data_IF_617636843721
#
_entry.id   IF_617636843721
#
_cell.length_a   1.000
_cell.length_b   1.000
_cell.length_c   1.000
_cell.angle_alpha   90.00
_cell.angle_beta   90.00
_cell.angle_gamma   90.00
#
_symmetry.space_group_name_H-M   'P 1'
#
loop_
_entity.id
_entity.type
_entity.pdbx_description
1 polymer ?
#
# COMPACT_ATOMS: atom_id res chain seq x y z
N UNK A 1 -20.02 16.47 8.73
CA UNK A 1 -20.32 14.91 9.31
C UNK A 1 -19.53 14.76 10.40
N UNK A 2 -20.67 14.59 11.68
CA UNK A 2 -20.07 14.04 13.05
C UNK A 2 -20.72 12.74 13.02
N UNK A 3 -20.26 11.34 12.85
CA UNK A 3 -20.82 10.37 12.96
C UNK A 3 -19.73 9.83 13.94
N UNK A 4 -20.05 9.56 15.51
CA UNK A 4 -19.51 9.65 16.80
C UNK A 4 -19.37 8.17 16.78
N UNK A 5 -20.08 7.08 16.23
CA UNK A 5 -19.47 6.09 15.84
C UNK A 5 -18.68 5.51 15.08
N UNK A 6 -18.24 6.22 14.06
CA UNK A 6 -17.75 6.06 12.62
C UNK A 6 -16.11 4.74 13.04
N UNK A 7 -16.81 3.78 12.37
CA UNK A 7 -15.38 2.67 12.06
C UNK A 7 -14.68 2.24 10.84
N UNK A 8 -13.52 2.53 11.27
CA UNK A 8 -12.34 2.86 9.64
C UNK A 8 -11.57 1.86 9.82
N UNK A 9 -11.43 0.84 9.21
CA UNK A 9 -10.11 -0.39 9.05
C UNK A 9 -8.66 0.46 8.08
N UNK A 10 -8.13 -0.11 8.29
CA UNK A 10 -6.81 -0.27 7.25
C UNK A 10 -6.14 -1.47 7.58
N UNK A 11 -6.45 -1.92 6.01
CA UNK A 11 -5.85 -3.21 6.08
C UNK A 11 -4.68 -3.79 5.43
N UNK A 12 -3.45 -4.40 5.75
CA UNK A 12 -2.43 -4.68 5.41
C UNK A 12 -1.91 -3.32 6.34
N UNK A 13 -2.06 -3.48 7.19
CA UNK A 13 -1.93 -1.65 7.86
C UNK A 13 -0.44 -1.41 8.52
N UNK A 14 0.80 -2.47 8.51
CA UNK A 14 1.81 -2.78 8.93
C UNK A 14 2.27 -1.97 9.84
N UNK A 15 3.08 -1.12 9.58
CA UNK A 15 3.43 -0.04 10.82
C UNK A 15 2.43 0.64 11.72
N UNK A 16 1.20 0.69 11.32
CA UNK A 16 0.00 1.10 12.03
C UNK A 16 0.22 2.78 11.44
N UNK A 17 0.93 3.19 10.89
CA UNK A 17 1.17 4.78 10.72
C UNK A 17 -0.36 5.54 10.10
N UNK A 18 -0.78 4.83 8.91
CA UNK A 18 -1.87 5.85 8.71
C UNK A 18 -2.84 5.66 9.83
N UNK A 19 -3.58 5.02 11.03
CA UNK A 19 -4.04 5.00 11.59
C UNK A 19 -3.67 5.44 13.06
N UNK A 20 -2.57 5.82 13.15
CA UNK A 20 -1.94 6.84 14.16
C UNK A 20 -2.11 8.36 13.83
N UNK A 21 -1.70 8.29 12.75
CA UNK A 21 -1.70 9.48 12.12
C UNK A 21 -3.27 10.08 12.33
N UNK A 22 -4.24 9.64 11.95
CA UNK A 22 -5.46 9.51 11.51
C UNK A 22 -6.08 9.85 12.69
N UNK A 23 -5.45 9.29 13.99
CA UNK A 23 -6.17 9.11 15.52
C UNK A 23 -5.88 10.70 16.02
N UNK A 24 -4.77 11.43 15.40
CA UNK A 24 -5.18 12.92 15.56
C UNK A 24 -5.67 13.74 15.15
N UNK A 25 -6.22 13.28 14.43
CA UNK A 25 -7.24 13.85 13.21
C UNK A 25 -8.70 14.10 13.47
N UNK A 26 -9.36 12.88 13.88
CA UNK A 26 -10.29 12.26 14.36
C UNK A 26 -11.22 12.34 15.33
N UNK A 27 -12.39 13.28 15.73
CA UNK A 27 -12.56 12.32 16.58
C UNK A 27 -12.82 11.37 17.83
N UNK A 28 -12.25 11.44 19.22
CA UNK A 28 -11.70 10.39 19.62
C UNK A 28 -12.66 8.93 19.79
N UNK A 29 -14.18 9.57 19.59
CA UNK A 29 -15.30 8.69 19.57
C UNK A 29 -14.99 7.47 18.13
N UNK A 30 -14.40 8.37 17.16
CA UNK A 30 -13.81 7.18 16.06
C UNK A 30 -13.29 5.89 16.12
N UNK A 31 -13.37 5.13 16.03
CA UNK A 31 -12.84 3.35 16.16
C UNK A 31 -11.86 3.44 15.06
N UNK A 32 -10.84 2.57 15.40
CA UNK A 32 -9.75 2.55 14.10
C UNK A 32 -8.89 1.18 14.07
N UNK A 33 -9.06 0.45 13.32
CA UNK A 33 -9.04 -1.36 13.23
C UNK A 33 -7.65 -1.09 12.44
N UNK A 34 -6.68 -1.65 12.61
CA UNK A 34 -5.56 -2.41 12.25
C UNK A 34 -5.78 -3.36 11.71
N UNK A 35 -5.60 -4.44 10.17
CA UNK A 35 -5.83 -5.39 10.20
C UNK A 35 -4.28 -5.85 9.05
N UNK A 36 -3.88 -7.14 10.17
CA UNK A 36 -2.81 -7.87 9.13
C UNK A 36 -2.44 -9.11 9.64
N UNK A 37 -0.97 -9.76 9.10
CA UNK A 37 -0.50 -11.13 9.58
C UNK A 37 0.19 -10.96 10.53
N UNK A 38 1.04 -9.71 10.44
CA UNK A 38 2.01 -9.69 11.56
C UNK A 38 2.12 -8.27 11.98
N UNK A 39 2.42 -8.04 12.89
CA UNK A 39 2.23 -6.76 13.88
C UNK A 39 3.95 -6.30 14.46
N UNK A 40 4.66 -7.15 13.92
CA UNK A 40 6.21 -6.75 14.06
C UNK A 40 6.97 -5.65 13.83
N UNK A 41 6.32 -4.91 12.93
CA UNK A 41 6.42 -3.26 12.58
C UNK A 41 5.62 -2.51 13.46
N UNK A 42 4.92 -2.74 13.57
CA UNK A 42 3.72 -1.93 14.73
C UNK A 42 4.05 -1.97 15.79
N UNK A 43 3.62 -0.51 16.85
CA UNK A 43 3.57 -0.31 17.71
C UNK A 43 3.35 -0.95 18.93
N UNK A 44 3.95 -0.85 20.14
CA UNK A 44 3.27 -1.92 21.00
C UNK A 44 2.24 -1.61 21.52
N UNK A 45 1.13 -2.33 22.11
CA UNK A 45 -0.11 -1.78 22.45
C UNK A 45 -0.53 -0.36 23.20
N UNK A 46 0.59 -0.27 23.79
CA UNK A 46 0.61 0.21 25.47
C UNK A 46 1.26 2.01 24.52
N UNK A 47 1.25 2.15 23.59
CA UNK A 47 1.79 3.08 22.94
C UNK A 47 0.91 3.36 21.73
N UNK A 48 0.02 2.94 21.77
CA UNK A 48 -1.14 3.16 20.19
C UNK A 48 -2.18 4.30 20.97
N UNK A 49 -2.53 4.94 19.99
CA UNK A 49 -3.50 5.93 20.65
C UNK A 49 -4.75 5.08 21.29
N UNK A 50 -5.96 5.27 22.42
CA UNK A 50 -6.97 4.71 22.87
C UNK A 50 -7.89 4.33 22.21
N UNK A 51 -8.25 4.78 20.81
CA UNK A 51 -9.34 4.37 19.56
C UNK A 51 -8.53 3.79 18.84
N UNK A 52 -7.01 2.91 18.38
CA UNK A 52 -6.85 2.07 18.01
C UNK A 52 -6.56 0.96 18.08
N UNK A 53 -7.21 0.14 17.56
CA UNK A 53 -7.19 -1.65 17.66
C UNK A 53 -6.59 -2.28 16.74
N UNK A 54 -5.29 -3.53 16.95
CA UNK A 54 -5.02 -3.89 16.01
C UNK A 54 -5.35 -5.90 16.28
N UNK A 55 -6.11 -6.46 14.68
CA UNK A 55 -6.60 -7.55 14.26
C UNK A 55 -5.98 -8.21 13.60
N UNK A 56 -5.54 -9.56 13.94
CA UNK A 56 -4.66 -10.54 12.95
C UNK A 56 -5.73 -11.23 12.19
N UNK A 57 -5.49 -10.94 10.93
CA UNK A 57 -6.30 -11.65 10.30
C UNK A 57 -5.45 -11.44 8.65
N UNK A 58 -5.38 -12.30 7.66
CA UNK A 58 -4.98 -12.51 6.43
C UNK A 58 -6.23 -12.37 5.76
N UNK A 59 -6.07 -11.49 4.54
CA UNK A 59 -7.20 -11.48 3.89
C UNK A 59 -6.96 -11.83 2.67
N UNK A 60 -6.66 -13.11 2.61
CA UNK A 60 -7.34 -14.30 1.84
C UNK A 60 -7.94 -14.98 2.75
N UNK A 61 -7.99 -14.99 3.76
CA UNK A 61 -9.04 -16.25 4.45
C UNK A 61 -10.65 -15.07 4.39
N UNK A 62 -11.58 -16.14 5.28
CA UNK A 62 -12.74 -15.69 5.66
C UNK A 62 -12.45 -14.34 6.68
N UNK A 63 -13.57 -13.88 6.09
CA UNK A 63 -14.01 -12.69 6.78
C UNK A 63 -14.21 -12.95 8.28
N UNK A 64 -13.59 -12.40 9.13
CA UNK A 64 -14.55 -13.04 10.34
C UNK A 64 -15.99 -12.62 10.90
N UNK A 65 -16.72 -12.90 11.36
CA UNK A 65 -17.86 -12.66 11.56
C UNK A 65 -18.12 -11.55 12.28
N UNK A 66 -17.34 -10.88 13.46
CA UNK A 66 -17.34 -9.31 14.11
C UNK A 66 -16.85 -8.43 13.32
N UNK A 67 -16.07 -8.67 11.81
CA UNK A 67 -15.68 -7.93 11.39
C UNK A 67 -16.98 -7.77 9.80
N UNK A 68 -17.64 -8.63 9.35
CA UNK A 68 -18.99 -8.28 8.57
C UNK A 68 -19.36 -7.57 8.63
N UNK A 69 -19.24 -6.68 7.44
CA UNK A 69 -20.44 -5.06 7.24
C UNK A 69 -19.91 -4.10 8.65
N UNK A 70 -18.84 -4.29 9.38
CA UNK A 70 -18.74 -3.50 10.30
C UNK A 70 -18.30 -1.76 10.23
N UNK A 71 -17.81 -1.65 8.80
CA UNK A 71 -16.77 -0.54 8.60
C UNK A 71 -17.73 0.24 7.30
N UNK A 72 -17.86 1.52 8.39
CA UNK A 72 -17.64 2.85 7.41
C UNK A 72 -16.32 3.16 6.20
N UNK A 73 -15.47 2.55 6.18
CA UNK A 73 -14.29 2.95 5.38
C UNK A 73 -13.48 1.57 5.55
N UNK A 74 -12.79 1.21 4.41
CA UNK A 74 -12.12 0.40 4.65
C UNK A 74 -10.98 1.18 3.78
N UNK A 75 -9.52 1.13 4.14
CA UNK A 75 -8.61 1.45 3.34
C UNK A 75 -7.49 0.57 3.38
N UNK A 76 -7.19 0.31 1.88
CA UNK A 76 -5.67 -0.69 2.23
C UNK A 76 -4.87 0.00 0.90
N UNK A 77 -3.64 0.04 1.31
CA UNK A 77 -2.57 0.65 0.67
C UNK A 77 -1.47 0.02 0.36
N UNK A 78 -0.26 0.35 -0.72
CA UNK A 78 0.84 -0.50 -0.62
C UNK A 78 0.70 -1.61 -1.00
N UNK A 79 -0.28 -2.18 -1.13
CA UNK A 79 -0.55 -3.54 -1.35
C UNK A 79 -0.34 -4.57 -2.79
N UNK A 80 -0.37 -4.02 -3.55
CA UNK A 80 0.04 -4.62 -4.89
C UNK A 80 0.62 -5.71 -5.07
N UNK A 81 1.87 -5.08 -4.46
CA UNK A 81 3.01 -6.20 -4.10
C UNK A 81 2.86 -7.47 -3.44
N UNK A 82 1.74 -7.69 -2.55
CA UNK A 82 1.71 -8.51 -1.87
C UNK A 82 0.92 -9.85 -2.30
N UNK A 83 0.04 -9.58 -3.77
CA UNK A 83 -0.79 -10.38 -3.82
C UNK A 83 -0.75 -10.50 -5.56
N UNK A 84 -1.07 -11.72 -6.02
CA UNK A 84 -1.51 -11.44 -7.31
C UNK A 84 -2.71 -10.98 -8.03
N UNK A 85 -2.32 -10.91 -9.68
CA UNK A 85 -3.35 -10.47 -10.51
C UNK A 85 -4.56 -11.50 -10.43
N UNK A 86 -4.49 -12.67 -10.20
CA UNK A 86 -5.38 -14.01 -9.86
C UNK A 86 -6.45 -13.92 -9.05
N UNK A 87 -5.99 -12.96 -7.59
CA UNK A 87 -6.10 -13.11 -6.45
C UNK A 87 -7.04 -12.01 -5.81
N UNK A 88 -7.03 -11.06 -6.67
CA UNK A 88 -7.75 -9.38 -6.85
C UNK A 88 -9.18 -9.49 -6.24
N UNK A 89 -9.73 -10.64 -7.20
CA UNK A 89 -11.38 -10.66 -7.35
C UNK A 89 -11.83 -10.84 -5.94
N UNK A 90 -10.73 -12.06 -5.22
CA UNK A 90 -11.16 -12.50 -3.77
C UNK A 90 -11.05 -11.85 -2.87
N UNK A 91 -9.73 -11.35 -2.84
CA UNK A 91 -9.40 -10.10 -2.12
C UNK A 91 -10.21 -8.87 -2.03
N UNK A 92 -10.83 -8.16 -2.81
CA UNK A 92 -12.26 -7.57 -3.20
C UNK A 92 -13.34 -7.81 -2.48
N UNK A 93 -13.63 -9.21 -2.73
CA UNK A 93 -14.89 -9.95 -2.52
C UNK A 93 -14.82 -9.58 -0.67
N UNK A 94 -13.77 -9.88 -0.38
CA UNK A 94 -13.55 -9.51 1.29
C UNK A 94 -13.50 -8.48 1.85
N UNK A 95 -12.57 -7.29 1.51
CA UNK A 95 -12.81 -6.53 1.48
C UNK A 95 -14.01 -5.27 1.59
N UNK A 96 -14.98 -5.94 0.52
CA UNK A 96 -16.59 -5.13 0.49
C UNK A 96 -17.27 -6.28 1.55
N UNK A 97 -16.83 -7.37 2.36
CA UNK A 97 -17.44 -7.82 3.03
C UNK A 97 -17.31 -7.19 4.24
N UNK A 98 -16.25 -6.70 4.52
CA UNK A 98 -15.91 -5.87 5.59
C UNK A 98 -16.79 -4.85 5.68
N UNK A 99 -17.46 -4.14 4.45
CA UNK A 99 -17.93 -2.42 4.41
C UNK A 99 -19.74 -2.79 5.34
N UNK A 100 -20.16 -1.67 5.78
CA UNK A 100 -21.48 -1.42 6.18
C UNK A 100 -22.13 -1.16 4.45
N UNK A 101 -23.73 -1.33 4.17
CA UNK A 101 -24.46 -0.77 3.05
C UNK A 101 -24.10 0.61 3.27
N UNK A 102 -23.87 1.18 2.06
CA UNK A 102 -23.10 2.69 1.81
C UNK A 102 -22.14 3.16 2.36
N UNK A 103 -20.66 2.18 2.82
CA UNK A 103 -19.34 2.34 3.28
C UNK A 103 -18.35 2.64 2.15
N UNK A 104 -17.37 2.72 2.28
CA UNK A 104 -16.66 3.04 1.62
C UNK A 104 -15.23 2.24 1.11
N UNK A 105 -14.95 1.59 0.30
CA UNK A 105 -13.81 1.03 -0.13
C UNK A 105 -12.14 2.37 -0.59
N UNK A 106 -11.17 2.50 -0.33
CA UNK A 106 -9.93 3.24 -0.57
C UNK A 106 -9.02 2.71 -0.88
N UNK A 107 -8.61 2.30 -2.38
CA UNK A 107 -7.26 1.61 -2.11
C UNK A 107 -6.53 2.33 -3.10
N UNK A 108 -4.96 3.03 -2.46
CA UNK A 108 -4.26 3.42 -2.96
C UNK A 108 -2.82 2.50 -3.41
N UNK A 109 -2.57 2.53 -4.70
CA UNK A 109 -0.94 1.45 -5.10
C UNK A 109 -0.04 2.32 -5.59
N UNK A 110 1.07 1.84 -6.27
CA UNK A 110 1.93 1.86 -6.98
C UNK A 110 1.80 0.99 -7.91
N UNK A 111 2.11 1.95 -9.10
CA UNK A 111 1.92 0.82 -10.75
C UNK A 111 2.97 0.80 -11.01
N UNK A 112 3.86 -0.37 -10.56
CA UNK A 112 5.27 -0.81 -10.41
C UNK A 112 5.82 -1.05 -12.20
N UNK A 113 4.71 -1.01 -12.95
CA UNK A 113 4.93 -0.99 -14.26
C UNK A 113 5.15 0.18 -14.90
N UNK A 114 4.88 1.09 -14.11
CA UNK A 114 5.07 2.53 -14.39
C UNK A 114 6.51 3.36 -14.41
N UNK A 115 7.19 2.48 -13.08
CA UNK A 115 8.66 2.87 -12.66
C UNK A 115 9.74 3.30 -14.08
N UNK A 116 10.22 4.21 -13.56
CA UNK A 116 10.90 5.28 -14.18
C UNK A 116 12.18 6.15 -13.36
N UNK A 117 12.97 6.50 -14.00
CA UNK A 117 14.31 7.33 -13.13
C UNK A 117 13.62 8.67 -13.55
N UNK A 118 14.01 9.79 -12.60
CA UNK A 118 13.27 11.45 -12.98
C UNK A 118 14.79 11.60 -12.68
N UNK A 119 15.26 12.75 -13.37
CA UNK A 119 16.69 13.54 -13.23
C UNK A 119 16.88 14.64 -12.84
N UNK A 120 17.91 15.35 -11.79
CA UNK A 120 17.80 17.11 -11.94
C UNK A 120 18.04 17.21 -13.49
N UNK A 121 19.30 16.82 -13.89
CA UNK A 121 19.36 17.04 -15.27
C UNK A 121 19.59 16.40 -16.04
N UNK A 122 19.72 16.07 -17.53
CA UNK A 122 19.94 14.96 -18.87
C UNK A 122 21.25 14.37 -18.39
N UNK A 123 22.00 15.12 -18.19
CA UNK A 123 23.85 14.39 -18.04
C UNK A 123 23.95 13.43 -17.05
N UNK A 124 23.13 13.33 -15.76
CA UNK A 124 23.27 12.70 -14.61
C UNK A 124 22.87 11.13 -15.24
N UNK A 125 23.69 10.46 -13.91
CA UNK A 125 23.38 8.95 -14.59
C UNK A 125 22.32 8.59 -13.90
N UNK A 126 21.38 7.53 -14.72
CA UNK A 126 20.38 6.85 -13.93
C UNK A 126 20.72 5.33 -13.91
N UNK A 127 21.62 4.93 -14.70
CA UNK A 127 22.24 3.78 -14.49
C UNK A 127 21.88 2.69 -13.46
N UNK A 128 22.39 3.18 -12.68
CA UNK A 128 22.39 2.29 -11.17
C UNK A 128 21.45 2.12 -10.57
N UNK A 129 20.09 3.17 -11.02
CA UNK A 129 18.65 2.87 -10.56
C UNK A 129 18.06 1.48 -11.47
N UNK A 130 18.71 2.25 -13.04
CA UNK A 130 17.74 1.08 -13.59
C UNK A 130 18.38 -0.74 -13.25
N UNK A 131 19.00 -0.42 -12.84
CA UNK A 131 20.11 -1.54 -12.61
C UNK A 131 19.60 -2.35 -10.89
N UNK A 132 19.58 -1.28 -10.17
CA UNK A 132 18.46 -2.01 -8.98
C UNK A 132 17.10 -2.17 -9.23
N UNK A 133 16.60 -1.55 -10.29
CA UNK A 133 14.88 -1.96 -10.55
C UNK A 133 14.86 -3.45 -10.95
N UNK A 134 16.12 -3.27 -12.08
CA UNK A 134 15.75 -4.57 -12.84
C UNK A 134 16.36 -6.31 -11.96
N UNK A 135 17.11 -5.65 -10.87
CA UNK A 135 17.25 -6.90 -9.58
C UNK A 135 15.77 -6.82 -8.61
N UNK A 136 15.39 -5.70 -8.40
CA UNK A 136 14.35 -5.68 -7.37
C UNK A 136 12.69 -6.76 -8.66
N UNK A 137 12.47 -5.98 -9.38
CA UNK A 137 11.29 -6.72 -10.42
C UNK A 137 11.61 -8.33 -10.78
N UNK A 138 12.97 -9.06 -10.44
CA UNK A 138 12.93 -9.57 -10.53
C UNK A 138 12.21 -11.03 -11.74
N UNK A 139 11.47 -12.06 -11.17
CA UNK A 139 10.40 -13.24 -12.19
C UNK A 139 9.58 -13.54 -10.87
N UNK A 140 9.49 -12.44 -9.49
CA UNK A 140 8.37 -12.27 -8.95
C UNK A 140 7.09 -11.93 -9.45
N UNK A 141 5.50 -12.91 -9.72
CA UNK A 141 4.84 -12.14 -10.32
C UNK A 141 4.15 -11.18 -9.67
N UNK A 142 4.73 -10.79 -8.20
CA UNK A 142 3.68 -9.37 -6.92
C UNK A 142 4.59 -8.11 -7.29
N UNK A 143 5.15 -7.93 -8.49
CA UNK A 143 5.82 -6.88 -9.14
C UNK A 143 5.27 -6.68 -10.37
N UNK A 144 4.44 -7.45 -10.97
CA UNK A 144 3.73 -7.16 -11.74
C UNK A 144 2.08 -6.76 -12.01
N UNK A 145 2.54 -5.46 -10.84
CA UNK A 145 1.20 -4.77 -11.04
C UNK A 145 0.69 -3.99 -11.74
N UNK A 146 0.67 -3.73 -13.01
CA UNK A 146 -0.04 -3.25 -13.96
C UNK A 146 -1.50 -3.41 -14.17
N UNK A 147 -1.72 -4.27 -13.27
CA UNK A 147 -3.66 -4.07 -13.16
C UNK A 147 -3.59 -3.31 -11.67
N UNK A 148 -3.03 -2.53 -11.69
CA UNK A 148 -3.28 -1.14 -10.41
C UNK A 148 -4.33 -0.14 -11.46
N UNK A 149 -3.87 0.25 -12.34
CA UNK A 149 -4.60 1.45 -13.62
C UNK A 149 -5.70 0.92 -13.68
N UNK A 150 -6.09 -0.41 -13.52
CA UNK A 150 -7.20 -1.13 -13.92
C UNK A 150 -8.28 -1.31 -12.54
N UNK A 151 -8.12 -0.97 -11.60
CA UNK A 151 -8.84 -1.37 -10.30
C UNK A 151 -10.44 -0.47 -10.25
N UNK A 152 -10.32 0.69 -11.07
CA UNK A 152 -11.46 0.71 -11.06
C UNK A 152 -12.76 0.31 -11.82
N UNK A 153 -12.16 -0.97 -13.11
CA UNK A 153 -13.15 -1.53 -13.50
C UNK A 153 -13.33 -3.04 -12.83
N UNK A 154 -11.54 -3.23 -12.05
CA UNK A 154 -12.31 -4.19 -11.02
C UNK A 154 -13.34 -3.84 -9.86
N UNK A 155 -13.31 -2.46 -9.28
CA UNK A 155 -14.23 -2.35 -8.73
C UNK A 155 -15.76 -2.41 -8.84
N UNK A 156 -16.13 -1.88 -10.22
CA UNK A 156 -17.16 -1.93 -10.74
C UNK A 156 -18.08 -3.58 -11.23
N UNK A 157 -16.96 -4.23 -12.03
CA UNK A 157 -17.25 -6.03 -11.72
C UNK A 157 -17.55 -6.43 -10.45
N UNK A 158 -16.86 -5.32 -9.34
CA UNK A 158 -17.17 -6.18 -7.73
C UNK A 158 -18.52 -5.50 -7.26
N UNK A 159 -19.14 -4.75 -8.18
CA UNK A 159 -20.61 -4.25 -7.88
C UNK A 159 -20.50 -2.87 -6.89
N UNK A 160 -18.65 -2.44 -6.48
CA UNK A 160 -18.90 -0.77 -5.81
C UNK A 160 -19.90 0.38 -7.00
N UNK A 161 -20.14 0.85 -6.04
CA UNK A 161 -20.74 1.68 -7.24
C UNK A 161 -20.29 3.30 -6.85
N UNK A 162 -20.32 4.74 -7.34
CA UNK A 162 -19.85 5.64 -7.28
C UNK A 162 -18.68 5.58 -7.25
N UNK A 163 -17.86 4.87 -8.46
CA UNK A 163 -16.17 4.72 -8.42
C UNK A 163 -15.34 6.13 -9.10
N UNK A 164 -14.55 6.76 -7.96
CA UNK A 164 -13.83 7.47 -8.69
C UNK A 164 -12.47 7.46 -8.42
N UNK A 165 -11.30 7.60 -9.53
CA UNK A 165 -10.05 7.22 -9.61
C UNK A 165 -9.20 8.80 -10.09
N UNK A 166 -8.19 8.42 -9.08
CA UNK A 166 -6.88 9.69 -9.09
C UNK A 166 -5.87 9.05 -9.73
N UNK A 167 -5.59 9.35 -10.64
CA UNK A 167 -3.65 9.49 -11.43
C UNK A 167 -2.96 10.19 -10.07
N UNK A 168 -2.08 9.71 -9.82
CA UNK A 168 -1.15 10.60 -8.38
C UNK A 168 0.24 10.20 -9.43
N UNK A 169 1.04 11.58 -9.69
CA UNK A 169 2.20 11.91 -9.95
C UNK A 169 3.21 12.17 -8.89
N UNK A 170 3.79 11.97 -7.91
CA UNK A 170 4.53 12.78 -6.58
C UNK A 170 5.31 13.80 -7.41
N UNK A 171 5.68 15.04 -6.95
CA UNK A 171 6.30 16.07 -7.27
C UNK A 171 7.45 15.28 -6.78
N UNK A 172 8.89 15.89 -7.47
CA UNK A 172 10.40 15.46 -7.35
C UNK A 172 10.67 15.05 -5.59
N UNK A 173 10.49 16.21 -4.86
CA UNK A 173 10.84 16.44 -3.62
C UNK A 173 10.56 14.37 -2.67
N UNK A 174 8.83 14.44 -3.51
CA UNK A 174 8.41 13.34 -2.64
C UNK A 174 9.09 12.15 -2.86
N UNK A 175 9.30 12.20 -4.63
CA UNK A 175 9.92 11.01 -5.28
C UNK A 175 11.41 10.89 -4.96
N UNK A 176 12.05 11.58 -4.51
CA UNK A 176 13.36 11.77 -3.78
C UNK A 176 13.36 11.04 -2.25
N UNK A 177 12.10 11.58 -1.54
CA UNK A 177 12.02 10.69 -0.22
C UNK A 177 11.58 9.49 -0.28
N UNK A 178 10.86 9.03 -1.39
CA UNK A 178 10.41 7.62 -1.31
C UNK A 178 11.11 6.43 -1.60
N UNK A 179 12.37 7.10 -2.81
CA UNK A 179 13.60 7.18 -3.48
C UNK A 179 14.49 5.89 -2.15
N UNK A 180 14.71 7.11 -1.13
CA UNK A 180 15.43 6.89 -0.24
C UNK A 180 14.83 5.84 0.82
N UNK A 181 13.79 6.27 1.08
CA UNK A 181 12.81 4.87 2.20
C UNK A 181 12.92 3.55 1.29
N UNK A 182 12.92 3.68 0.31
CA UNK A 182 12.99 1.90 -0.68
C UNK A 182 14.29 1.42 -0.73
N UNK A 183 15.06 2.50 -0.76
CA UNK A 183 16.92 1.98 -0.57
C UNK A 183 17.10 1.32 1.06
N UNK A 184 16.72 2.21 2.51
CA UNK A 184 16.77 1.39 3.27
C UNK A 184 15.78 -0.29 3.71
N UNK A 185 14.52 -0.13 3.15
CA UNK A 185 13.97 -1.40 2.99
C UNK A 185 14.43 -2.48 2.83
N UNK A 186 15.12 -2.04 0.93
CA UNK A 186 16.09 -2.98 0.66
C UNK A 186 17.41 -3.29 1.20
N UNK A 187 17.85 -1.98 1.82
CA UNK A 187 18.99 -2.71 2.82
C UNK A 187 18.78 -3.55 4.10
N UNK A 188 17.75 -3.41 4.83
CA UNK A 188 16.76 -4.28 5.85
C UNK A 188 16.80 -5.36 5.08
N UNK A 189 16.13 -5.81 3.92
CA UNK A 189 15.57 -6.90 3.13
C UNK A 189 16.82 -8.13 2.58
N UNK A 190 18.20 -7.39 3.00
CA UNK A 190 19.17 -8.24 2.54
C UNK A 190 19.75 -8.82 3.61
N UNK A 191 19.48 -8.32 4.98
CA UNK A 191 19.68 -9.09 6.18
C UNK A 191 18.66 -10.35 6.41
N UNK A 192 17.26 -10.83 5.67
CA UNK A 192 16.90 -12.02 5.82
C UNK A 192 17.84 -13.06 5.22
N UNK A 193 17.94 -14.28 5.98
CA UNK A 193 18.66 -15.19 5.42
C UNK A 193 18.26 -15.81 4.16
N UNK A 194 16.83 -15.52 4.08
CA UNK A 194 16.39 -16.48 2.79
C UNK A 194 17.60 -16.02 1.54
N UNK A 195 18.08 -15.07 1.71
CA UNK A 195 18.75 -14.25 0.43
C UNK A 195 20.16 -14.95 0.68
N UNK A 196 21.10 -15.26 -0.34
CA UNK A 196 22.38 -16.00 -0.58
C UNK A 196 22.98 -14.64 -0.38
N UNK A 197 24.38 -15.25 0.14
CA UNK A 197 25.46 -13.84 0.58
C UNK A 197 26.10 -13.33 -0.42
N UNK A 198 25.85 -13.92 -1.31
CA UNK A 198 26.84 -13.46 -2.58
C UNK A 198 25.69 -12.63 -3.55
N UNK A 199 24.28 -12.76 -3.13
CA UNK A 199 23.56 -11.88 -3.97
C UNK A 199 22.91 -10.95 -2.82
N UNK A 200 23.01 -11.10 -1.68
CA UNK A 200 22.77 -9.69 -0.63
C UNK A 200 24.09 -8.98 -0.80
N UNK A 201 25.36 -9.17 -0.85
CA UNK A 201 26.54 -8.16 -1.42
C UNK A 201 26.38 -8.14 -2.66
N UNK A 202 25.69 -8.14 -3.85
CA UNK A 202 25.31 -7.77 -4.63
C UNK A 202 24.18 -6.70 -4.99
N UNK A 203 23.59 -6.85 -4.31
CA UNK A 203 22.44 -6.27 -3.77
C UNK A 203 22.70 -5.07 -3.25
N UNK A 204 23.77 -5.00 -2.24
CA UNK A 204 24.08 -3.71 -1.19
C UNK A 204 24.91 -2.71 -2.69
N UNK A 205 25.49 -3.55 -3.46
CA UNK A 205 26.58 -2.99 -3.92
C UNK A 205 25.76 -1.95 -4.66
N UNK A 206 24.90 -2.69 -5.44
CA UNK A 206 23.45 -1.79 -6.26
C UNK A 206 23.37 -1.04 -5.85
N UNK A 207 22.79 -0.89 -4.33
CA UNK A 207 21.90 -0.08 -3.27
C UNK A 207 23.08 1.37 -2.83
N UNK A 208 24.20 1.11 -3.06
CA UNK A 208 25.44 2.19 -2.58
C UNK A 208 25.32 3.13 -3.99
N UNK A 209 25.51 2.53 -5.13
CA UNK A 209 25.75 3.20 -6.09
C UNK A 209 24.25 3.83 -6.66
N UNK A 210 23.24 3.61 -6.54
CA UNK A 210 22.27 3.91 -6.58
C UNK A 210 21.63 5.41 -5.45
N UNK A 211 22.23 4.81 -4.49
CA UNK A 211 21.95 6.16 -3.85
C UNK A 211 23.01 7.07 -3.67
N UNK A 212 24.22 7.27 -4.41
CA UNK A 212 25.06 8.04 -4.95
C UNK A 212 24.54 8.88 -6.16
N UNK A 213 23.71 8.15 -7.11
CA UNK A 213 23.10 8.93 -8.18
C UNK A 213 21.86 9.41 -7.91
N UNK A 214 21.47 9.17 -6.82
CA UNK A 214 20.48 9.66 -5.90
C UNK A 214 20.57 11.30 -5.47
N UNK A 215 21.53 10.94 -4.62
CA UNK A 215 22.12 12.05 -4.24
C UNK A 215 22.74 13.32 -5.19
N UNK A 216 23.41 13.19 -6.05
CA UNK A 216 23.18 13.69 -7.48
C UNK A 216 22.16 14.55 -7.92
N UNK A 217 20.95 13.81 -8.19
CA UNK A 217 19.56 13.71 -8.63
C UNK A 217 18.71 13.39 -9.40
N UNK A 218 19.08 12.08 -9.35
CA UNK A 218 18.30 10.85 -10.00
C UNK A 218 17.69 9.80 -9.03
N UNK A 219 16.46 10.22 -9.50
CA UNK A 219 15.47 9.22 -8.26
C UNK A 219 14.75 8.37 -9.01
N UNK A 220 13.73 7.37 -8.43
CA UNK A 220 12.67 6.77 -8.69
C UNK A 220 11.44 7.21 -8.87
N UNK A 221 10.51 7.18 -9.84
CA UNK A 221 9.17 7.78 -9.97
C UNK A 221 8.47 6.62 -10.06
N UNK A 222 7.13 6.63 -9.49
CA UNK A 222 5.74 5.85 -9.61
C UNK A 222 4.73 6.59 -10.29
N UNK A 223 3.68 5.74 -10.99
CA UNK A 223 2.67 6.20 -11.26
C UNK A 223 1.43 5.80 -9.84
N UNK A 224 1.04 6.46 -9.17
CA UNK A 224 0.41 6.22 -8.18
C UNK A 224 -1.18 6.13 -8.33
N UNK A 225 -1.93 4.93 -8.36
CA UNK A 225 -3.24 5.43 -8.29
C UNK A 225 -4.32 5.80 -6.80
N UNK A 226 -4.93 6.19 -6.77
CA UNK A 226 -6.11 5.90 -5.49
C UNK A 226 -7.61 5.82 -6.42
N UNK A 227 -8.17 4.98 -6.09
CA UNK A 227 -9.84 4.31 -6.32
C UNK A 227 -10.30 4.41 -4.97
N UNK A 228 -11.60 5.29 -5.25
CA UNK A 228 -12.62 5.10 -3.80
C UNK A 228 -13.66 4.54 -4.72
N UNK A 229 -14.43 3.70 -3.84
CA UNK A 229 -15.90 3.29 -4.13
C UNK A 229 -17.12 2.50 -3.29
N UNK A 230 -17.99 2.73 -3.11
CA UNK A 230 -19.12 2.82 -2.54
C UNK A 230 -19.91 1.03 -2.29
N UNK A 231 -19.74 0.56 -1.47
CA UNK A 231 -20.53 -0.70 -1.01
C UNK A 231 -22.19 -0.11 -1.53
N UNK A 232 -22.92 -0.48 -2.25
CA UNK A 232 -24.28 -0.53 -2.70
C UNK A 232 -25.25 -0.69 -1.09
N UNK A 233 -25.90 0.44 -1.28
CA UNK A 233 -27.30 0.32 -0.31
C UNK A 233 -28.16 -0.37 -0.95
N UNK A 234 -28.88 -1.15 -0.44
CA UNK A 234 -30.72 -1.87 -1.00
C UNK A 234 -31.50 -0.52 -2.27
N UNK A 235 -31.37 0.55 -1.87
CA UNK A 235 -31.59 1.30 -2.43
C UNK A 235 -30.92 1.53 -3.77
N UNK A 236 -30.20 1.37 -3.80
CA UNK A 236 -29.27 2.26 -4.48
C UNK A 236 -29.02 0.58 -5.44
N UNK A 237 -29.75 -0.51 -5.97
CA UNK A 237 -29.43 -1.58 -6.60
C UNK A 237 -30.46 -2.00 -7.38
#
# INVERSE_FOLDING_TARGET
MENPDMRIADVGTGTAIWLTDLANKLPRSVRLDGLDVSFDAAPLREWLPANVTLHHWNIKEEVPEHLVGAYDLVNIRFFAVVIRSSEIKDVLKNLIRLLKPGGFLQWTDADSSSARTVKLRPDLSDEPLQRLWSFLRGDDERFYTSWVPDLGTHFQEAKLVDVDADRIIPPPYIDQAMTEIMFLALEVSTRNKDIDDKRAQEVRATIRDAVKASREGSNFQFTYWRFIGRNATRASL
#
